data_IF_963465701745
#
_entry.id   IF_963465701745
#
_cell.length_a   1.000
_cell.length_b   1.000
_cell.length_c   1.000
_cell.angle_alpha   90.00
_cell.angle_beta   90.00
_cell.angle_gamma   90.00
#
_symmetry.space_group_name_H-M   'P 1'
#
loop_
_entity.id
_entity.type
_entity.pdbx_description
1 polymer ?
#
# COMPACT_ATOMS: atom_id res chain seq x y z
N UNK A 1 -2.79 -10.77 32.69
CA UNK A 1 -3.45 -11.22 30.96
C UNK A 1 -2.91 -12.51 30.80
N UNK A 2 -3.53 -13.43 29.75
CA UNK A 2 -3.63 -14.63 30.05
C UNK A 2 -3.29 -14.86 28.15
N UNK A 3 -2.03 -15.78 27.63
CA UNK A 3 -2.40 -16.15 26.59
C UNK A 3 -2.74 -17.30 25.94
N UNK A 4 -3.14 -16.97 24.69
CA UNK A 4 -4.45 -18.13 24.35
C UNK A 4 -3.78 -18.24 22.68
N UNK A 5 -2.85 -17.75 22.12
CA UNK A 5 -2.10 -18.36 20.91
C UNK A 5 -0.71 -17.44 21.05
N UNK A 6 -0.01 -18.14 19.81
CA UNK A 6 1.35 -17.84 19.72
C UNK A 6 1.67 -17.68 17.66
N UNK A 7 2.15 -17.10 17.19
CA UNK A 7 2.48 -17.33 15.61
C UNK A 7 3.70 -16.61 15.55
N UNK A 8 4.68 -16.92 14.78
CA UNK A 8 5.98 -16.92 14.81
C UNK A 8 6.36 -16.60 13.06
N UNK A 9 7.04 -15.95 12.80
CA UNK A 9 7.04 -15.97 10.98
C UNK A 9 8.69 -15.15 11.20
N UNK A 10 9.61 -15.52 10.03
CA UNK A 10 10.52 -14.98 9.47
C UNK A 10 9.76 -14.11 8.51
N UNK A 11 10.56 -12.84 7.81
CA UNK A 11 9.80 -11.92 6.79
C UNK A 11 11.38 -11.33 6.34
N UNK A 12 11.34 -10.97 4.81
CA UNK A 12 12.61 -10.81 4.03
C UNK A 12 11.74 -8.93 3.86
N UNK A 13 12.04 -8.45 5.34
CA UNK A 13 11.81 -7.13 5.00
C UNK A 13 12.32 -6.10 6.66
N UNK A 14 12.97 -5.13 6.41
CA UNK A 14 13.71 -4.33 7.85
C UNK A 14 13.12 -3.88 8.67
N UNK A 15 13.33 -3.66 9.77
CA UNK A 15 12.80 -3.47 11.26
C UNK A 15 11.73 -1.99 10.96
N UNK A 16 12.40 -1.02 9.66
CA UNK A 16 12.22 0.10 9.31
C UNK A 16 10.73 -0.13 8.40
N UNK A 17 10.81 -0.85 7.84
CA UNK A 17 9.12 -1.71 6.71
C UNK A 17 8.49 -2.21 7.75
N UNK A 18 8.70 -2.97 8.94
CA UNK A 18 7.78 -2.97 9.72
C UNK A 18 7.26 -2.59 10.97
N UNK A 19 7.83 -1.27 10.67
CA UNK A 19 7.31 -0.16 11.80
C UNK A 19 6.46 1.21 11.22
N UNK A 20 6.91 0.98 9.52
CA UNK A 20 5.86 1.93 8.96
C UNK A 20 4.83 1.35 9.00
N UNK A 21 4.85 0.10 8.81
CA UNK A 21 3.59 -0.93 8.31
C UNK A 21 2.56 -0.80 9.42
N UNK A 22 3.22 -1.05 10.36
CA UNK A 22 2.48 -1.13 12.14
C UNK A 22 1.87 0.28 12.49
N UNK A 23 2.54 1.46 12.01
CA UNK A 23 1.92 2.65 12.27
C UNK A 23 1.14 3.24 11.01
N UNK A 24 0.76 2.45 10.11
CA UNK A 24 -0.11 2.54 8.99
C UNK A 24 -1.13 1.75 9.35
N UNK A 25 -2.12 2.68 9.70
CA UNK A 25 -3.14 2.10 9.77
C UNK A 25 -4.26 2.25 8.31
N UNK A 26 -4.39 2.93 8.06
CA UNK A 26 -5.02 3.26 6.63
C UNK A 26 -5.52 2.34 5.45
N UNK A 27 -3.99 1.09 5.72
CA UNK A 27 -4.07 0.36 4.70
C UNK A 27 -5.32 -0.81 5.28
N UNK A 28 -5.63 -1.04 6.26
CA UNK A 28 -6.48 -2.00 6.68
C UNK A 28 -7.67 -2.36 6.07
N UNK A 29 -8.48 -1.26 5.78
CA UNK A 29 -9.88 -1.60 5.04
C UNK A 29 -9.75 -2.09 3.37
N UNK A 30 -8.69 -2.00 3.31
CA UNK A 30 -7.98 -1.79 1.50
C UNK A 30 -7.40 -3.06 1.37
N UNK A 31 -6.05 -3.30 2.04
CA UNK A 31 -5.00 -3.93 1.78
C UNK A 31 -5.84 -5.61 2.39
N UNK A 32 -6.65 -5.21 3.46
CA UNK A 32 -6.72 -6.00 4.30
C UNK A 32 -8.47 -6.53 4.35
N UNK A 33 -8.82 -5.75 3.19
CA UNK A 33 -10.09 -6.01 2.66
C UNK A 33 -11.11 -7.26 3.28
N UNK A 34 -10.78 -8.60 3.17
CA UNK A 34 -11.08 -9.52 3.96
C UNK A 34 -11.43 -9.65 5.21
N UNK A 35 -10.94 -8.80 6.05
CA UNK A 35 -10.74 -8.55 7.53
C UNK A 35 -11.54 -7.46 8.23
N UNK A 36 -11.11 -6.29 7.71
CA UNK A 36 -11.51 -5.36 7.60
C UNK A 36 -12.72 -4.12 6.19
N UNK A 37 -13.96 -3.71 6.98
CA UNK A 37 -14.99 -3.58 5.71
C UNK A 37 -14.76 -2.30 5.71
N UNK A 38 -14.57 -1.37 7.06
CA UNK A 38 -13.94 0.31 6.69
C UNK A 38 -13.88 0.70 8.15
N UNK A 39 -13.00 1.52 8.04
CA UNK A 39 -12.17 2.42 9.40
C UNK A 39 -12.25 3.57 9.32
N UNK A 40 -12.68 4.10 10.48
CA UNK A 40 -12.38 5.57 11.59
C UNK A 40 -11.38 5.98 12.33
N UNK A 41 -10.38 7.08 11.88
CA UNK A 41 -9.55 7.61 12.78
C UNK A 41 -9.86 8.13 13.54
N UNK A 42 -9.47 7.90 15.04
CA UNK A 42 -9.91 8.89 16.09
C UNK A 42 -9.08 9.84 16.45
N UNK A 43 -7.95 9.20 16.68
CA UNK A 43 -6.28 10.10 16.81
C UNK A 43 -5.32 9.06 16.39
N UNK A 44 -4.02 10.05 16.25
CA UNK A 44 -2.93 9.32 16.29
C UNK A 44 -1.76 10.73 16.55
N UNK A 45 -0.75 10.05 17.14
CA UNK A 45 1.27 10.32 16.92
C UNK A 45 1.85 9.79 16.27
N UNK A 46 3.26 9.83 16.85
CA UNK A 46 4.06 9.20 15.79
C UNK A 46 4.65 8.20 16.17
N UNK A 47 4.24 7.70 17.67
CA UNK A 47 4.10 6.31 18.19
C UNK A 47 2.96 5.14 18.21
N UNK A 48 1.40 6.17 18.04
CA UNK A 48 0.22 5.38 18.31
C UNK A 48 -0.45 6.21 17.58
N UNK A 49 -1.52 5.03 17.22
CA UNK A 49 -3.06 5.43 16.30
C UNK A 49 -3.56 4.68 17.04
N UNK A 50 -5.42 5.19 16.85
CA UNK A 50 -6.85 4.52 17.20
C UNK A 50 -7.55 4.97 16.82
N UNK A 51 -8.43 3.96 15.95
CA UNK A 51 -9.01 3.63 15.41
C UNK A 51 -10.28 2.99 15.34
N UNK A 52 -11.93 3.32 15.15
CA UNK A 52 -12.84 2.43 14.74
C UNK A 52 -13.02 1.29 13.83
N UNK A 53 -13.04 0.78 13.98
CA UNK A 53 -12.96 -0.51 12.74
C UNK A 53 -14.26 -1.72 12.56
N UNK A 54 -14.60 -1.80 11.67
CA UNK A 54 -15.66 -2.42 10.68
C UNK A 54 -15.63 -3.42 10.57
N UNK A 55 -15.84 -4.75 10.97
CA UNK A 55 -15.07 -6.40 10.84
C UNK A 55 -15.94 -6.59 9.55
N UNK A 56 -15.32 -7.81 8.55
CA UNK A 56 -15.71 -8.33 7.78
C UNK A 56 -16.36 -9.84 8.60
N UNK A 57 -17.44 -10.31 8.14
CA UNK A 57 -18.62 -9.46 7.41
C UNK A 57 -19.37 -8.96 7.58
N UNK A 58 -19.36 -7.32 7.14
CA UNK A 58 -19.95 -6.29 7.07
C UNK A 58 -21.15 -6.01 7.27
N UNK A 59 -22.20 -7.23 7.34
CA UNK A 59 -23.30 -7.49 7.37
C UNK A 59 -23.84 -8.39 8.81
N UNK A 60 -22.53 -8.35 10.06
CA UNK A 60 -22.94 -8.73 11.07
C UNK A 60 -22.42 -7.28 11.75
N UNK A 61 -22.34 -6.33 11.45
CA UNK A 61 -21.89 -4.80 11.86
C UNK A 61 -21.05 -5.06 12.87
N UNK A 62 -20.24 -5.68 13.51
CA UNK A 62 -19.05 -6.24 14.22
C UNK A 62 -18.20 -5.26 14.21
N UNK A 63 -18.22 -4.34 15.18
CA UNK A 63 -17.12 -2.84 15.36
C UNK A 63 -16.38 -3.71 16.45
N UNK A 64 -15.38 -2.49 16.27
CA UNK A 64 -14.30 -2.80 17.20
C UNK A 64 -13.20 -1.21 17.38
N UNK A 65 -13.12 -1.14 18.60
CA UNK A 65 -12.26 0.54 18.69
C UNK A 65 -11.00 0.38 19.58
N UNK A 66 -9.90 -0.21 18.53
CA UNK A 66 -8.59 -0.62 18.35
C UNK A 66 -7.54 0.47 18.56
N UNK A 67 -6.70 0.68 19.81
CA UNK A 67 -5.36 1.26 19.42
C UNK A 67 -3.88 0.50 19.44
N UNK A 68 -3.27 0.69 18.70
CA UNK A 68 -1.71 0.08 18.49
C UNK A 68 -0.67 1.37 19.13
N UNK A 69 0.02 1.26 19.85
CA UNK A 69 1.28 1.66 20.09
C UNK A 69 2.59 0.75 20.03
N UNK A 70 3.57 1.70 19.87
CA UNK A 70 4.85 1.20 19.16
C UNK A 70 5.81 1.84 20.17
N UNK A 71 6.75 1.05 20.46
CA UNK A 71 8.10 1.24 20.88
C UNK A 71 8.94 0.42 19.76
N UNK A 72 9.67 1.52 19.28
CA UNK A 72 10.89 1.20 18.26
C UNK A 72 12.07 0.52 18.69
N UNK A 73 12.29 1.22 20.14
CA UNK A 73 13.53 1.36 20.33
C UNK A 73 14.00 -0.58 21.49
N UNK A 74 13.01 -1.11 21.53
CA UNK A 74 12.53 -2.59 22.19
C UNK A 74 11.59 -3.30 20.72
N UNK A 75 11.85 -2.76 19.96
CA UNK A 75 10.70 -3.56 18.90
C UNK A 75 9.37 -4.01 18.84
N UNK A 76 9.32 -3.01 19.90
CA UNK A 76 7.91 -3.94 20.14
C UNK A 76 6.59 -3.50 19.85
N UNK A 77 5.30 -3.61 19.85
CA UNK A 77 4.18 -2.33 19.43
C UNK A 77 3.16 -3.68 19.94
N UNK A 78 1.55 -3.09 20.83
CA UNK A 78 0.85 -3.71 21.24
C UNK A 78 -0.76 -3.18 20.66
N UNK A 79 -1.38 -3.91 19.73
CA UNK A 79 -2.48 -4.11 19.82
C UNK A 79 -3.67 -3.79 20.30
N UNK A 80 -4.57 -3.22 21.02
CA UNK A 80 -5.33 -3.24 22.10
C UNK A 80 -7.08 -3.32 21.67
N UNK A 81 -8.09 -3.79 21.63
CA UNK A 81 -8.97 -3.86 21.68
C UNK A 81 -9.87 -2.71 22.40
N UNK A 82 -10.01 -1.68 22.70
CA UNK A 82 -10.65 -1.14 23.88
C UNK A 82 -11.68 -1.13 23.66
N UNK A 83 -12.74 -1.31 22.89
CA UNK A 83 -14.03 -1.55 22.57
C UNK A 83 -14.63 -2.45 22.09
N UNK A 84 -16.01 -2.70 22.08
CA UNK A 84 -16.60 -3.87 20.74
C UNK A 84 -16.07 -5.17 20.95
N UNK A 85 -16.05 -5.97 19.87
CA UNK A 85 -16.01 -7.15 20.18
C UNK A 85 -14.78 -7.44 20.75
N UNK A 86 -14.79 -8.77 20.87
CA UNK A 86 -13.42 -9.07 22.00
C UNK A 86 -12.53 -7.88 23.07
N UNK A 87 -13.62 -6.85 22.90
CA UNK A 87 -12.70 -5.63 24.29
C UNK A 87 -12.12 -6.70 25.51
N UNK A 88 -10.57 -6.02 25.56
CA UNK A 88 -10.07 -5.97 26.51
C UNK A 88 -8.62 -7.12 26.16
N UNK A 89 -9.05 -7.39 24.79
CA UNK A 89 -7.76 -8.39 24.06
C UNK A 89 -6.28 -7.30 23.88
N UNK A 90 -5.62 -8.01 23.93
CA UNK A 90 -4.16 -7.24 22.99
C UNK A 90 -3.40 -8.41 22.77
N UNK A 91 -3.06 -7.58 21.68
CA UNK A 91 -1.88 -8.32 20.51
C UNK A 91 -0.31 -7.84 20.84
N UNK A 92 0.56 -8.51 21.13
CA UNK A 92 2.05 -8.28 21.46
C UNK A 92 2.73 -8.95 20.63
N UNK A 93 3.09 -7.66 19.88
CA UNK A 93 4.50 -7.95 18.57
C UNK A 93 5.55 -7.84 18.86
N UNK A 94 6.24 -8.64 18.81
CA UNK A 94 8.16 -8.05 19.19
C UNK A 94 8.75 -8.75 17.50
N UNK A 95 9.59 -7.60 16.89
CA UNK A 95 10.21 -7.94 15.75
C UNK A 95 11.92 -7.77 16.63
N UNK A 96 12.43 -8.58 15.92
CA UNK A 96 13.86 -8.74 16.17
C UNK A 96 15.01 -8.43 14.43
N UNK A 97 15.85 -7.71 14.15
CA UNK A 97 16.69 -7.91 12.82
C UNK A 97 17.43 -9.96 13.13
N UNK A 98 17.46 -9.82 12.14
CA UNK A 98 18.06 -10.81 11.42
C UNK A 98 19.37 -10.37 10.76
N UNK A 99 18.57 -9.73 10.20
CA UNK A 99 19.89 -8.78 9.11
C UNK A 99 18.91 -7.77 8.68
N UNK A 100 19.79 -7.09 7.25
CA UNK A 100 19.35 -5.31 7.04
C UNK A 100 17.76 -5.55 6.48
N UNK A 101 17.56 -7.21 5.84
CA UNK A 101 15.94 -6.74 5.21
C UNK A 101 15.54 -8.32 6.01
N UNK A 102 16.29 -8.60 6.79
CA UNK A 102 15.37 -9.70 7.37
C UNK A 102 15.21 -9.60 8.90
N UNK A 103 14.03 -9.99 9.23
CA UNK A 103 13.64 -10.02 10.89
C UNK A 103 12.47 -11.05 11.16
N UNK A 104 12.55 -11.36 12.00
CA UNK A 104 11.37 -12.01 13.28
C UNK A 104 10.27 -11.34 13.48
N UNK A 105 9.19 -12.06 13.33
CA UNK A 105 8.35 -11.72 14.57
C UNK A 105 7.52 -12.58 14.90
N UNK A 106 7.46 -11.80 16.54
CA UNK A 106 6.74 -13.01 17.66
C UNK A 106 5.54 -12.62 18.12
N UNK A 107 4.13 -12.99 17.73
CA UNK A 107 2.92 -12.50 18.09
C UNK A 107 2.47 -13.42 19.28
N UNK A 108 2.17 -12.41 19.98
CA UNK A 108 1.43 -13.69 21.60
C UNK A 108 -0.28 -12.72 21.61
N UNK A 109 -0.72 -13.37 21.72
CA UNK A 109 -2.42 -13.11 21.55
C UNK A 109 -2.70 -12.80 23.18
N UNK A 110 -3.34 -12.02 23.62
CA UNK A 110 -3.26 -11.86 25.20
C UNK A 110 -5.08 -11.56 25.31
N UNK A 111 -5.73 -12.37 26.54
CA UNK A 111 -7.18 -11.83 26.93
C UNK A 111 -7.04 -11.68 28.85
N UNK A 112 -7.91 -10.79 28.82
CA UNK A 112 -8.05 -10.74 30.31
C UNK A 112 -9.46 -11.92 30.79
N UNK A 113 -10.13 -12.36 30.17
CA UNK A 113 -10.88 -13.30 30.48
C UNK A 113 -10.51 -14.54 31.25
N UNK A 114 -10.99 -14.89 32.69
CA UNK A 114 -10.44 -16.15 33.18
C UNK A 114 -10.79 -17.31 32.90
N UNK A 115 -11.48 -17.50 32.15
CA UNK A 115 -12.13 -18.93 31.51
C UNK A 115 -10.92 -19.03 30.24
N UNK A 116 -9.38 -19.13 30.13
CA UNK A 116 -8.75 -19.32 29.13
C UNK A 116 -9.20 -20.79 27.95
N UNK A 117 -9.93 -21.88 28.38
CA UNK A 117 -10.56 -22.89 27.56
C UNK A 117 -11.22 -22.39 26.36
N UNK A 118 -12.13 -21.92 27.10
CA UNK A 118 -13.19 -21.08 25.54
C UNK A 118 -12.16 -20.56 24.71
N UNK A 119 -11.48 -19.17 25.47
CA UNK A 119 -10.31 -18.06 24.50
C UNK A 119 -9.76 -18.99 23.83
N UNK A 120 -8.98 -20.48 24.34
CA UNK A 120 -8.11 -20.82 23.32
C UNK A 120 -8.51 -21.55 22.03
N UNK A 121 -10.28 -21.35 22.34
CA UNK A 121 -10.90 -21.61 20.44
C UNK A 121 -10.81 -20.86 20.06
N UNK A 122 -10.47 -19.45 19.98
CA UNK A 122 -9.98 -18.48 19.31
C UNK A 122 -8.91 -18.24 18.80
N UNK A 123 -8.05 -19.23 19.45
CA UNK A 123 -6.28 -19.59 19.01
C UNK A 123 -6.58 -19.68 17.50
N UNK A 124 -6.45 -20.56 17.30
CA UNK A 124 -6.69 -20.85 15.75
C UNK A 124 -6.98 -19.99 14.39
N UNK A 125 -8.63 -19.35 14.99
CA UNK A 125 -8.90 -18.25 14.31
C UNK A 125 -7.85 -17.03 14.04
N UNK A 126 -7.84 -16.55 15.53
CA UNK A 126 -6.30 -15.76 15.47
C UNK A 126 -5.27 -15.84 14.34
N UNK A 127 -4.55 -16.86 14.80
CA UNK A 127 -3.33 -17.49 14.01
C UNK A 127 -3.74 -17.27 12.77
N UNK A 128 -4.92 -17.71 12.51
CA UNK A 128 -5.44 -17.76 10.25
C UNK A 128 -5.10 -16.23 9.98
N UNK A 129 -5.93 -15.56 10.89
CA UNK A 129 -6.17 -13.96 10.49
C UNK A 129 -4.96 -13.29 10.47
N UNK A 130 -3.89 -13.51 11.09
CA UNK A 130 -2.90 -12.98 11.40
C UNK A 130 -1.68 -13.15 10.12
N UNK A 131 -2.20 -15.37 9.64
CA UNK A 131 -1.03 -15.35 9.15
C UNK A 131 -1.19 -14.77 7.75
N UNK A 132 -2.71 -14.39 7.38
CA UNK A 132 -3.21 -14.07 6.13
C UNK A 132 -2.78 -12.27 6.02
N UNK A 133 -3.36 -11.97 7.17
CA UNK A 133 -2.63 -9.93 7.59
C UNK A 133 -0.90 -9.97 6.89
N UNK A 134 -0.10 -10.81 7.39
CA UNK A 134 1.08 -10.91 7.29
C UNK A 134 1.90 -11.21 6.01
N UNK A 135 0.75 -12.06 5.28
CA UNK A 135 1.23 -12.59 3.90
C UNK A 135 1.07 -11.12 2.69
N UNK A 136 -0.30 -10.15 3.18
CA UNK A 136 -0.52 -9.21 2.66
C UNK A 136 0.26 -8.12 2.99
N UNK A 137 0.92 -7.91 4.08
CA UNK A 137 1.78 -6.53 4.27
C UNK A 137 3.17 -6.86 4.02
N UNK A 138 3.58 -8.28 4.10
CA UNK A 138 4.98 -8.84 3.37
C UNK A 138 5.09 -8.52 1.81
N UNK A 139 3.88 -8.62 1.08
CA UNK A 139 3.88 -8.02 0.14
C UNK A 139 3.86 -6.82 -0.53
N UNK A 140 3.22 -6.17 0.43
CA UNK A 140 3.18 -4.99 0.56
C UNK A 140 4.62 -3.97 0.89
N UNK A 141 5.41 -4.67 1.96
CA UNK A 141 6.18 -3.92 2.49
C UNK A 141 7.32 -4.34 1.74
N UNK A 142 7.85 -5.54 0.74
CA UNK A 142 9.01 -5.85 0.12
C UNK A 142 8.47 -4.82 -0.89
N UNK A 143 7.58 -4.75 -1.93
CA UNK A 143 7.12 -4.00 -2.96
C UNK A 143 7.30 -1.86 -2.77
N UNK A 144 7.19 -2.17 -1.95
CA UNK A 144 7.58 0.03 -0.56
C UNK A 144 9.08 0.12 -0.89
N UNK A 145 9.98 -1.20 -0.66
CA UNK A 145 11.02 -1.07 -0.31
C UNK A 145 11.98 -1.42 -2.20
N UNK A 146 11.43 -2.10 -2.87
CA UNK A 146 11.79 -2.54 -4.16
C UNK A 146 11.35 -0.91 -4.60
N UNK A 147 10.27 0.06 -4.56
CA UNK A 147 10.19 1.33 -5.00
C UNK A 147 11.09 2.24 -4.41
N UNK A 148 10.74 2.17 -3.06
CA UNK A 148 12.28 2.82 -2.35
C UNK A 148 13.54 3.11 -3.12
N UNK A 149 14.04 1.50 -3.53
CA UNK A 149 15.32 0.73 -4.40
C UNK A 149 15.57 1.72 -5.70
N UNK A 150 14.25 1.62 -6.52
CA UNK A 150 13.94 2.00 -7.88
C UNK A 150 14.37 3.75 -7.91
N UNK A 151 13.85 4.53 -7.20
CA UNK A 151 13.57 5.71 -6.21
C UNK A 151 15.26 6.44 -6.75
N UNK A 152 15.58 5.69 -5.37
CA UNK A 152 17.44 6.05 -4.93
C UNK A 152 17.82 5.73 -6.24
N UNK A 153 18.03 4.58 -6.86
CA UNK A 153 18.88 4.30 -8.16
C UNK A 153 18.37 5.28 -9.73
N UNK A 154 17.07 5.98 -9.45
CA UNK A 154 16.55 6.98 -10.50
C UNK A 154 16.88 8.36 -9.94
N UNK A 155 17.39 8.58 -8.99
CA UNK A 155 17.78 10.43 -8.69
C UNK A 155 18.83 10.20 -8.87
N UNK A 156 20.03 8.93 -8.75
CA UNK A 156 21.30 8.81 -8.82
C UNK A 156 21.60 8.93 -10.44
N UNK A 157 20.74 8.59 -11.12
CA UNK A 157 21.11 8.27 -12.67
C UNK A 157 20.26 9.68 -13.80
N UNK A 158 19.72 10.29 -12.92
CA UNK A 158 19.11 11.67 -13.65
C UNK A 158 19.93 12.75 -13.34
N UNK A 159 20.54 12.26 -12.06
CA UNK A 159 21.81 13.68 -12.04
C UNK A 159 23.08 13.43 -13.12
N UNK A 160 22.90 12.11 -13.16
CA UNK A 160 23.98 12.10 -14.61
C UNK A 160 23.64 12.04 -16.08
N UNK A 161 22.22 11.50 -16.27
CA UNK A 161 21.47 12.00 -17.64
C UNK A 161 20.75 13.36 -17.57
N UNK A 162 21.08 14.42 -17.91
CA UNK A 162 20.37 15.67 -18.54
C UNK A 162 21.19 15.17 -19.53
N UNK A 163 20.36 14.66 -20.97
CA UNK A 163 20.31 15.02 -22.13
C UNK A 163 19.19 14.25 -22.45
N UNK A 164 17.84 13.93 -23.23
CA UNK A 164 17.67 13.94 -24.42
C UNK A 164 15.97 14.14 -24.42
N UNK A 165 16.11 14.96 -25.19
CA UNK A 165 14.30 15.76 -25.07
C UNK A 165 13.44 14.72 -26.49
N UNK A 166 13.75 14.30 -27.16
CA UNK A 166 13.55 13.52 -28.03
C UNK A 166 12.35 12.64 -27.47
N UNK A 167 11.30 12.44 -28.86
CA UNK A 167 10.17 11.59 -28.60
C UNK A 167 10.77 9.98 -28.52
N UNK A 168 9.84 9.15 -27.82
CA UNK A 168 10.38 7.37 -28.07
C UNK A 168 9.27 6.77 -28.87
N UNK A 169 9.88 6.05 -29.76
CA UNK A 169 8.55 5.01 -30.01
C UNK A 169 8.19 4.20 -28.87
N UNK A 170 6.96 3.20 -29.02
CA UNK A 170 6.45 2.48 -27.98
C UNK A 170 6.29 1.49 -28.66
N UNK A 171 5.92 1.19 -29.93
CA UNK A 171 4.98 -0.09 -30.77
C UNK A 171 4.11 0.43 -31.47
N UNK A 172 3.07 -0.69 -31.95
CA UNK A 172 1.87 -0.43 -32.54
C UNK A 172 0.47 -0.15 -31.22
N UNK A 173 -0.19 0.61 -31.56
CA UNK A 173 -1.73 0.55 -31.00
C UNK A 173 -1.98 -0.01 -30.39
N UNK A 174 -1.90 -1.58 -30.63
CA UNK A 174 -2.36 -3.20 -30.13
C UNK A 174 -0.92 -3.45 -28.53
N UNK A 175 -0.17 -2.96 -29.07
CA UNK A 175 1.44 -3.50 -28.39
C UNK A 175 1.07 -2.43 -26.88
N UNK A 176 1.02 -1.16 -27.41
CA UNK A 176 0.75 -0.53 -26.08
C UNK A 176 -0.02 -0.71 -25.30
N UNK A 177 -1.89 -0.99 -25.84
CA UNK A 177 -2.77 -1.36 -24.95
C UNK A 177 -2.98 -2.89 -24.53
N UNK A 178 -1.59 -3.54 -24.24
CA UNK A 178 -1.58 -4.59 -24.23
C UNK A 178 -1.55 -4.44 -22.14
N UNK A 179 -2.31 -5.13 -21.19
CA UNK A 179 -2.22 -4.76 -19.98
C UNK A 179 -0.77 -5.05 -19.03
N UNK A 180 0.01 -6.06 -19.83
CA UNK A 180 1.60 -6.06 -19.37
C UNK A 180 2.21 -4.82 -20.16
N UNK A 181 2.16 -3.77 -21.04
CA UNK A 181 2.82 -3.10 -21.64
C UNK A 181 2.99 -1.99 -20.56
N UNK A 182 4.71 -1.84 -20.48
CA UNK A 182 5.33 -0.51 -19.78
C UNK A 182 6.36 0.12 -20.11
N UNK A 183 6.03 1.06 -20.48
CA UNK A 183 7.85 2.09 -20.74
C UNK A 183 8.03 2.65 -19.18
N UNK A 184 9.05 3.18 -19.62
CA UNK A 184 10.04 4.45 -18.82
C UNK A 184 10.51 5.37 -19.26
N UNK A 185 9.73 6.66 -18.63
CA UNK A 185 10.26 7.90 -19.04
C UNK A 185 10.80 8.62 -18.01
N UNK A 186 11.98 9.07 -17.99
CA UNK A 186 12.46 10.03 -16.92
C UNK A 186 12.63 9.50 -15.16
N UNK A 187 12.88 8.34 -15.76
CA UNK A 187 12.62 7.42 -14.09
C UNK A 187 11.27 7.23 -13.46
N UNK A 188 10.58 7.97 -14.37
CA UNK A 188 8.86 6.91 -13.75
C UNK A 188 8.23 5.94 -14.77
N UNK A 189 7.58 4.44 -14.35
CA UNK A 189 7.21 3.60 -15.05
C UNK A 189 5.87 4.37 -15.48
N UNK A 190 5.12 4.36 -16.43
CA UNK A 190 3.93 4.75 -17.03
C UNK A 190 2.95 3.27 -17.84
N UNK A 191 1.77 3.16 -17.71
CA UNK A 191 0.80 2.03 -18.32
C UNK A 191 0.39 2.76 -19.11
N UNK A 192 -0.30 2.49 -20.39
CA UNK A 192 -1.31 3.19 -21.39
C UNK A 192 -2.34 2.34 -20.92
N UNK A 193 -3.40 3.05 -21.47
CA UNK A 193 -4.96 2.40 -21.74
C UNK A 193 -5.80 3.71 -22.53
N UNK A 194 -6.24 3.55 -23.13
CA UNK A 194 -7.90 4.26 -24.35
C UNK A 194 -8.64 4.78 -22.93
N UNK A 195 -8.84 6.22 -23.08
CA UNK A 195 -10.10 6.92 -22.48
C UNK A 195 -10.63 7.41 -23.39
N UNK A 196 -11.73 8.02 -23.22
CA UNK A 196 -12.50 8.66 -23.94
C UNK A 196 -11.94 8.91 -25.87
N UNK A 197 -11.89 7.84 -26.21
CA UNK A 197 -10.86 7.75 -27.77
C UNK A 197 -9.83 8.53 -27.55
N UNK A 198 -8.91 8.09 -26.82
CA UNK A 198 -7.55 8.69 -26.76
C UNK A 198 -6.79 7.94 -25.95
N UNK A 199 -5.30 7.52 -26.44
CA UNK A 199 -4.49 7.06 -25.86
C UNK A 199 -3.92 7.75 -24.71
N UNK A 200 -4.08 7.51 -23.33
CA UNK A 200 -3.26 7.89 -22.10
C UNK A 200 -2.65 7.05 -21.31
N UNK A 201 -1.25 7.94 -21.05
CA UNK A 201 -0.77 7.05 -19.84
C UNK A 201 -0.85 7.69 -18.81
N UNK A 202 -0.26 7.10 -17.38
CA UNK A 202 -0.18 7.28 -16.01
C UNK A 202 0.79 6.25 -15.56
N UNK A 203 1.47 6.98 -14.65
CA UNK A 203 2.36 6.77 -13.92
C UNK A 203 1.60 5.43 -12.94
N UNK A 204 2.57 4.09 -13.05
CA UNK A 204 2.13 2.90 -12.47
C UNK A 204 3.06 2.70 -10.77
N UNK A 205 2.64 4.26 -10.13
CA UNK A 205 3.34 4.41 -8.58
C UNK A 205 2.56 5.55 -8.49
N UNK A 206 1.79 5.00 -7.28
CA UNK A 206 1.05 5.64 -6.17
C UNK A 206 1.69 7.27 -5.97
N UNK A 207 1.47 7.94 -5.54
CA UNK A 207 2.67 8.79 -5.05
C UNK A 207 2.23 8.78 -3.18
N UNK A 208 1.43 7.83 -2.66
CA UNK A 208 1.54 8.13 -1.02
C UNK A 208 2.33 7.40 -0.79
N UNK A 209 2.53 6.17 -0.36
CA UNK A 209 3.65 4.89 -0.14
C UNK A 209 4.22 4.46 -1.55
N UNK A 210 4.63 4.83 -2.42
CA UNK A 210 5.26 4.07 -3.68
C UNK A 210 4.01 2.74 -4.02
N UNK A 211 2.67 2.66 -3.91
CA UNK A 211 1.98 1.40 -4.26
C UNK A 211 1.87 1.23 -5.73
N UNK A 212 1.90 0.15 -5.83
CA UNK A 212 1.83 -0.53 -7.75
C UNK A 212 -0.12 -0.38 -7.85
N UNK A 213 0.46 0.17 -8.89
CA UNK A 213 -0.84 0.39 -9.95
C UNK A 213 -0.81 -0.32 -11.45
N UNK A 214 0.27 -1.08 -11.22
CA UNK A 214 0.54 -1.32 -12.16
C UNK A 214 -0.73 -2.65 -12.87
N UNK A 215 -1.06 -3.20 -12.07
CA UNK A 215 -2.02 -4.07 -12.25
C UNK A 215 -3.28 -3.67 -12.01
N UNK A 216 -3.32 -2.52 -11.13
CA UNK A 216 -4.63 -2.03 -10.57
C UNK A 216 -5.71 -1.44 -12.13
N UNK A 217 -6.92 -2.32 -12.09
CA UNK A 217 -7.88 -2.00 -13.09
C UNK A 217 -8.04 -0.67 -13.03
N UNK A 218 -8.46 -0.44 -14.16
CA UNK A 218 -8.75 1.36 -14.89
C UNK A 218 -10.64 0.94 -14.95
N UNK A 219 -10.95 1.49 -13.90
CA UNK A 219 -12.74 2.19 -14.31
C UNK A 219 -12.94 3.16 -14.31
N UNK A 220 -14.52 3.46 -15.43
CA UNK A 220 -14.52 4.98 -15.75
C UNK A 220 -13.22 5.93 -15.42
N UNK A 221 -12.44 5.51 -16.16
CA UNK A 221 -11.85 6.50 -16.10
C UNK A 221 -10.82 6.79 -14.96
N UNK A 222 -10.66 5.54 -14.03
CA UNK A 222 -10.13 6.25 -12.55
C UNK A 222 -9.30 5.21 -12.80
N UNK A 223 -7.92 4.93 -11.78
CA UNK A 223 -7.43 3.67 -11.03
C UNK A 223 -7.32 3.93 -9.55
N UNK A 224 -7.85 2.90 -8.57
CA UNK A 224 -7.43 2.59 -7.53
C UNK A 224 -6.28 2.23 -7.08
N UNK A 225 -5.54 2.54 -5.79
CA UNK A 225 -4.02 1.87 -5.26
C UNK A 225 -4.87 0.87 -4.28
N UNK A 226 -4.28 -0.46 -4.48
CA UNK A 226 -4.73 -1.53 -3.43
C UNK A 226 -4.48 -1.35 -2.33
N UNK A 227 -3.28 -0.71 -1.82
CA UNK A 227 -3.07 -0.84 -0.58
C UNK A 227 -3.76 0.39 0.34
N UNK A 228 -4.23 1.28 -0.41
CA UNK A 228 -4.82 2.42 0.59
C UNK A 228 -5.75 2.87 0.14
N UNK A 229 -6.21 2.26 -1.12
CA UNK A 229 -7.59 3.19 -1.58
C UNK A 229 -7.72 4.51 -2.52
N UNK A 230 -6.49 5.23 -2.62
CA UNK A 230 -6.46 6.29 -3.00
C UNK A 230 -6.97 6.36 -5.04
N UNK A 231 -7.64 7.29 -5.50
CA UNK A 231 -8.35 6.78 -6.26
C UNK A 231 -7.78 8.21 -6.94
N UNK A 232 -6.97 7.72 -8.44
CA UNK A 232 -6.77 8.79 -9.30
C UNK A 232 -8.21 8.64 -10.40
N UNK A 233 -8.33 9.56 -10.90
CA UNK A 233 -9.37 10.36 -12.43
C UNK A 233 -8.04 10.40 -13.14
N UNK A 234 -7.93 9.30 -13.99
CA UNK A 234 -6.64 9.36 -15.28
C UNK A 234 -6.75 10.39 -16.10
N UNK A 235 -7.84 11.48 -16.32
CA UNK A 235 -7.93 12.69 -17.17
C UNK A 235 -7.07 13.82 -16.79
N UNK A 236 -7.00 13.68 -15.53
CA UNK A 236 -6.18 14.88 -14.13
C UNK A 236 -5.07 14.71 -13.55
N UNK A 237 -4.80 13.26 -13.24
CA UNK A 237 -3.89 12.63 -12.70
C UNK A 237 -4.05 12.29 -11.40
N UNK A 238 -5.61 13.10 -10.76
CA UNK A 238 -5.63 13.46 -9.36
C UNK A 238 -6.24 12.58 -8.61
N UNK A 239 -6.30 12.34 -7.10
CA UNK A 239 -7.35 12.00 -5.89
C UNK A 239 -7.96 13.42 -5.36
N UNK A 240 -9.12 13.53 -6.06
CA UNK A 240 -9.37 15.16 -5.23
C UNK A 240 -9.37 14.77 -3.66
N UNK A 241 -9.96 13.50 -3.41
CA UNK A 241 -10.18 12.97 -1.58
C UNK A 241 -8.98 13.40 -0.81
N UNK A 242 -8.06 13.24 -1.62
CA UNK A 242 -6.00 13.42 -0.51
C UNK A 242 -5.66 14.16 -0.87
N UNK A 243 -5.87 15.31 -2.30
CA UNK A 243 -5.03 15.72 -2.93
C UNK A 243 -3.75 15.75 -3.60
N UNK A 244 -3.57 14.64 -3.89
CA UNK A 244 -2.34 13.92 -4.39
C UNK A 244 -2.49 14.07 -5.73
N UNK A 245 -1.55 13.82 -6.23
CA UNK A 245 -1.75 13.55 -7.92
C UNK A 245 -0.03 12.38 -8.04
N UNK A 246 -0.92 11.35 -9.20
CA UNK A 246 0.19 10.98 -9.98
C UNK A 246 1.43 11.97 -10.66
N UNK A 247 2.44 11.34 -11.21
CA UNK A 247 3.48 11.81 -11.95
C UNK A 247 3.36 11.71 -12.99
N UNK A 248 3.27 13.62 -13.62
CA UNK A 248 2.70 13.63 -14.99
C UNK A 248 3.43 12.55 -16.13
N UNK A 249 2.28 12.29 -16.86
CA UNK A 249 2.50 11.53 -17.87
C UNK A 249 3.19 11.98 -19.30
N UNK A 250 4.00 11.38 -20.20
CA UNK A 250 4.00 12.12 -21.47
C UNK A 250 3.15 12.26 -21.99
N UNK A 251 2.54 13.04 -23.04
CA UNK A 251 1.77 12.82 -24.14
C UNK A 251 2.24 11.23 -24.99
N UNK A 252 0.81 10.99 -25.54
CA UNK A 252 1.09 9.83 -26.59
C UNK A 252 0.61 10.10 -28.14
N UNK A 253 1.37 9.98 -29.15
CA UNK A 253 0.56 10.61 -30.34
C UNK A 253 1.36 9.19 -31.17
N UNK A 254 0.37 9.32 -32.11
CA UNK A 254 0.30 8.15 -33.25
C UNK A 254 0.56 8.26 -34.58
N UNK A 255 1.82 8.28 -34.80
CA UNK A 255 2.65 8.75 -36.28
C UNK A 255 2.80 7.32 -36.79
N UNK A 256 2.84 7.22 -38.43
CA UNK A 256 3.20 6.31 -39.03
C UNK A 256 2.84 5.14 -38.83
N UNK A 257 1.66 4.66 -38.02
CA UNK A 257 1.24 2.97 -37.80
C UNK A 257 2.11 2.94 -36.01
N UNK A 258 2.62 3.74 -35.31
CA UNK A 258 3.65 3.65 -34.39
C UNK A 258 3.16 4.77 -33.21
N UNK A 259 2.80 4.12 -31.82
CA UNK A 259 2.45 5.25 -30.63
C UNK A 259 4.01 6.03 -30.00
N UNK A 260 4.21 7.39 -30.20
CA UNK A 260 5.32 8.01 -29.85
C UNK A 260 4.96 8.73 -28.61
N UNK A 261 5.84 8.32 -27.07
CA UNK A 261 5.75 9.20 -26.14
C UNK A 261 6.54 10.45 -26.25
N UNK A 262 6.00 11.32 -26.06
CA UNK A 262 6.39 12.89 -26.08
C UNK A 262 6.63 14.02 -25.37
N UNK A 263 7.39 14.56 -25.05
CA UNK A 263 7.33 15.52 -24.54
C UNK A 263 6.05 16.50 -23.52
N UNK A 264 5.74 15.93 -22.01
CA UNK A 264 4.25 16.76 -21.92
C UNK A 264 4.74 18.00 -22.09
N UNK A 265 3.83 19.40 -22.42
CA UNK A 265 3.60 20.53 -23.20
C UNK A 265 4.06 20.90 -21.70
N UNK A 266 5.16 22.30 -21.89
CA UNK A 266 5.12 22.86 -20.72
C UNK A 266 4.13 24.00 -20.55
N UNK A 267 2.82 24.25 -19.72
CA UNK A 267 2.27 25.31 -20.05
C UNK A 267 3.31 26.47 -19.90
N UNK A 268 3.74 27.16 -20.48
CA UNK A 268 3.88 28.35 -20.96
C UNK A 268 2.76 28.89 -20.81
N UNK A 269 2.22 29.49 -19.63
CA UNK A 269 0.88 30.08 -19.33
C UNK A 269 1.33 31.40 -20.87
N UNK A 270 0.75 31.68 -21.33
CA UNK A 270 0.93 33.24 -21.57
C UNK A 270 0.35 34.55 -20.58
N UNK A 271 0.58 35.29 -21.03
CA UNK A 271 0.96 36.32 -20.07
C UNK A 271 1.71 36.16 -19.06
#
# INVERSE_FOLDING_TARGET
>A
MHEIARYQRELPVSLERMFENALDWEHLPHLHASSFADLTLLDRDSRRWRAEVLLQPAALGLRQTIELTLDAASGVWITRVLAGFCAGMAIHTQARALGERRIEVDVRFQTPRRRPVRARLYGPVLVGTYRRLYDEDEAMMVERQGALDRVRASAKARAQAQRSAEGRALGSRGAVLDPSFRFERGGVRFRVTELDGALQAFSTTCPHLLGPLDDAPVRDGRVRCPWHGYCFDLRTGKDEAHGLRLARAPRLEEREGAVWAVAARSNRSAL
#
